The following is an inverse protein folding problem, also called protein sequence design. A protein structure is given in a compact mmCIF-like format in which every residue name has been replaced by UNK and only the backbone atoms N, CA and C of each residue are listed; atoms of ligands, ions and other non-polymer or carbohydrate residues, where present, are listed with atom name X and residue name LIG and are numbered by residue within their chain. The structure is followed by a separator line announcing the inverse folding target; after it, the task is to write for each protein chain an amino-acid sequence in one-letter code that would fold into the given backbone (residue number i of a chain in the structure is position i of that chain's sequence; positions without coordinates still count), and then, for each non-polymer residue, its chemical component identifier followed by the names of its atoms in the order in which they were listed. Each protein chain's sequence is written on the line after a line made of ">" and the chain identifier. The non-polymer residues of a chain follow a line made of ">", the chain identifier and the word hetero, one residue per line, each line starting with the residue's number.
data_IF_407724945073
#
_entry.id   IF_407724945073
#
_cell.length_a   1.000
_cell.length_b   1.000
_cell.length_c   1.000
_cell.angle_alpha   90.00
_cell.angle_beta   90.00
_cell.angle_gamma   90.00
#
_symmetry.space_group_name_H-M   'P 1'
#
loop_
_entity.id
_entity.type
_entity.pdbx_description
1 polymer ?
#
# COMPACT_ATOMS: atom_id res chain seq x y z
N UNK A 1 15.63 -3.95 18.45
CA UNK A 1 14.87 -4.82 17.26
C UNK A 1 15.92 -5.17 15.76
N UNK A 2 16.15 -5.98 15.39
CA UNK A 2 17.39 -6.80 14.17
C UNK A 2 16.42 -6.17 13.42
N UNK A 3 16.82 -5.68 12.21
CA UNK A 3 16.29 -5.34 10.93
C UNK A 3 16.81 -6.76 10.18
N UNK A 4 15.47 -7.42 10.05
CA UNK A 4 16.09 -8.62 8.91
C UNK A 4 16.38 -7.98 7.48
N UNK A 5 17.61 -8.15 7.19
CA UNK A 5 18.10 -7.78 6.27
C UNK A 5 17.35 -8.88 4.86
N UNK A 6 16.37 -8.19 3.77
CA UNK A 6 16.00 -8.95 2.84
C UNK A 6 17.09 -10.16 1.61
N UNK A 7 17.08 -11.07 2.13
CA UNK A 7 17.78 -12.08 1.28
C UNK A 7 17.46 -12.21 0.27
N UNK A 8 18.41 -12.12 -1.10
CA UNK A 8 18.36 -12.10 -2.58
C UNK A 8 19.10 -13.24 -2.56
N UNK A 9 19.40 -14.28 -2.05
CA UNK A 9 20.53 -15.34 -2.14
C UNK A 9 20.20 -16.30 -3.37
N UNK A 10 20.61 -16.66 -4.25
CA UNK A 10 20.55 -18.14 -5.33
C UNK A 10 19.53 -17.48 -6.32
N UNK A 11 19.50 -16.12 -6.24
CA UNK A 11 18.80 -14.93 -7.35
C UNK A 11 19.77 -14.98 -8.61
N UNK A 12 19.71 -14.91 -9.86
CA UNK A 12 20.45 -14.37 -10.83
C UNK A 12 20.32 -12.62 -11.09
N UNK A 13 19.36 -12.00 -10.77
CA UNK A 13 19.35 -11.05 -10.90
C UNK A 13 19.42 -10.30 -9.60
N UNK A 14 20.35 -8.78 -9.87
CA UNK A 14 20.53 -8.09 -8.90
C UNK A 14 19.37 -7.72 -7.93
N UNK A 15 19.26 -7.01 -6.82
CA UNK A 15 18.57 -7.15 -6.01
C UNK A 15 17.61 -5.83 -5.86
N UNK A 16 18.39 -4.51 -6.92
CA UNK A 16 17.65 -3.58 -7.08
C UNK A 16 16.34 -3.89 -8.69
N UNK A 17 17.17 -4.55 -9.61
CA UNK A 17 16.12 -5.09 -10.63
C UNK A 17 14.76 -5.78 -9.74
N UNK A 18 15.45 -7.03 -8.86
CA UNK A 18 14.12 -7.50 -8.20
C UNK A 18 13.30 -6.47 -7.91
N UNK A 19 13.86 -5.35 -6.86
CA UNK A 19 13.04 -4.62 -5.75
C UNK A 19 12.14 -3.77 -7.02
N UNK A 20 13.14 -2.83 -7.99
CA UNK A 20 12.33 -2.49 -8.75
C UNK A 20 11.00 -3.12 -9.23
N UNK A 21 11.17 -4.20 -9.55
CA UNK A 21 9.99 -5.18 -10.37
C UNK A 21 9.12 -5.03 -9.55
N UNK A 22 8.41 -5.80 -8.65
CA UNK A 22 8.06 -5.68 -7.39
C UNK A 22 7.44 -4.32 -7.30
N UNK A 23 8.13 -3.19 -6.98
CA UNK A 23 7.16 -1.67 -7.13
C UNK A 23 6.55 -1.62 -8.01
N UNK A 24 7.12 -1.47 -9.76
CA UNK A 24 6.56 -1.40 -10.70
C UNK A 24 5.17 -2.17 -10.67
N UNK A 25 5.09 -3.08 -10.33
CA UNK A 25 3.81 -4.07 -10.24
C UNK A 25 2.61 -3.74 -9.00
N UNK A 26 3.31 -3.46 -7.94
CA UNK A 26 2.72 -2.85 -6.67
C UNK A 26 2.21 -1.28 -6.99
N UNK A 27 3.04 -0.57 -7.57
CA UNK A 27 2.71 0.93 -7.62
C UNK A 27 1.53 1.26 -8.62
N UNK A 28 2.06 0.47 -9.97
CA UNK A 28 1.09 0.70 -10.87
C UNK A 28 0.11 -0.44 -11.16
N UNK A 29 -1.05 -0.16 -12.08
CA UNK A 29 -1.49 -0.86 -12.51
C UNK A 29 -1.24 -2.08 -13.59
N UNK A 30 -0.35 -2.90 -13.75
CA UNK A 30 0.02 -3.00 -14.78
C UNK A 30 0.09 -4.46 -14.85
N UNK A 31 0.00 -5.05 -15.88
CA UNK A 31 0.00 -6.68 -15.55
C UNK A 31 1.52 -7.12 -15.44
N UNK A 32 1.44 -8.50 -15.07
CA UNK A 32 2.81 -9.45 -14.94
C UNK A 32 3.26 -9.13 -16.37
N UNK A 33 2.81 -8.99 -17.52
CA UNK A 33 2.99 -9.47 -19.09
C UNK A 33 3.64 -7.96 -19.14
N UNK A 34 2.92 -7.03 -18.51
CA UNK A 34 3.17 -5.74 -19.20
C UNK A 34 4.35 -5.12 -18.26
N UNK A 35 4.57 -5.57 -17.23
CA UNK A 35 6.26 -5.63 -16.22
C UNK A 35 6.97 -6.58 -17.12
N UNK A 36 7.03 -7.80 -17.80
CA UNK A 36 7.99 -8.72 -18.35
C UNK A 36 8.63 -7.79 -19.45
N UNK A 37 7.31 -7.04 -20.48
CA UNK A 37 7.77 -6.16 -21.36
C UNK A 37 8.28 -5.12 -21.40
N UNK A 38 8.14 -3.83 -20.31
CA UNK A 38 9.16 -3.24 -19.76
C UNK A 38 9.88 -3.56 -19.33
N UNK A 39 10.79 -4.33 -18.97
CA UNK A 39 11.86 -5.38 -18.32
C UNK A 39 12.35 -5.75 -19.32
N UNK A 40 12.11 -6.25 -20.55
CA UNK A 40 12.74 -6.35 -21.83
C UNK A 40 13.07 -5.95 -22.88
N UNK A 41 12.71 -4.24 -22.91
CA UNK A 41 12.66 -3.41 -23.52
C UNK A 41 13.99 -2.19 -22.61
N UNK A 42 13.98 -2.86 -21.68
CA UNK A 42 15.32 -2.24 -20.93
C UNK A 42 16.56 -3.28 -20.71
N UNK A 43 16.72 -4.25 -21.30
CA UNK A 43 17.25 -5.32 -21.51
C UNK A 43 17.64 -6.37 -20.60
N UNK A 44 16.32 -6.77 -19.40
CA UNK A 44 16.40 -7.35 -18.69
C UNK A 44 15.51 -8.39 -18.95
N UNK A 45 15.85 -9.83 -19.34
CA UNK A 45 14.75 -10.93 -19.64
C UNK A 45 14.56 -11.81 -19.04
N UNK A 46 13.29 -11.25 -17.97
CA UNK A 46 12.74 -11.71 -16.90
C UNK A 46 11.50 -12.04 -17.00
N UNK A 47 10.76 -13.06 -17.03
CA UNK A 47 9.74 -13.91 -17.55
C UNK A 47 8.81 -13.46 -16.41
N UNK A 48 6.97 -13.12 -17.14
CA UNK A 48 6.43 -13.04 -15.64
C UNK A 48 5.83 -14.03 -14.81
N UNK A 49 6.67 -15.05 -14.85
CA UNK A 49 6.41 -16.38 -13.91
C UNK A 49 7.41 -15.83 -12.68
N UNK A 50 8.95 -15.41 -13.08
CA UNK A 50 9.74 -14.86 -12.15
C UNK A 50 9.58 -13.79 -11.66
N UNK A 51 8.65 -12.80 -12.58
CA UNK A 51 7.67 -11.39 -11.64
C UNK A 51 6.99 -11.61 -10.67
N UNK A 52 5.90 -12.54 -10.85
CA UNK A 52 5.15 -13.48 -9.76
C UNK A 52 5.57 -13.95 -8.85
N UNK A 53 6.54 -14.81 -9.01
CA UNK A 53 7.41 -15.53 -8.02
C UNK A 53 8.15 -14.62 -6.69
N UNK A 54 8.51 -13.28 -7.25
CA UNK A 54 9.16 -11.69 -6.52
C UNK A 54 8.10 -11.77 -5.95
N UNK A 55 6.97 -11.40 -6.14
CA UNK A 55 6.05 -10.53 -5.88
C UNK A 55 5.49 -11.25 -4.63
N UNK A 56 5.38 -12.50 -4.65
CA UNK A 56 4.35 -13.31 -3.64
C UNK A 56 6.01 -13.06 -2.03
N UNK A 57 7.43 -13.75 -2.94
CA UNK A 57 8.45 -13.92 -1.76
C UNK A 57 8.66 -12.50 -1.13
N UNK A 58 8.93 -11.25 -2.19
CA UNK A 58 9.59 -10.58 -1.73
C UNK A 58 8.73 -8.94 -1.39
N UNK A 59 7.43 -9.33 -2.20
CA UNK A 59 6.68 -7.93 -1.69
C UNK A 59 6.25 -8.03 -0.24
N UNK A 60 5.46 -9.13 0.58
CA UNK A 60 5.39 -8.58 1.80
C UNK A 60 7.03 -8.03 2.76
N UNK A 61 7.87 -8.25 2.30
CA UNK A 61 9.26 -7.56 3.48
C UNK A 61 9.20 -6.66 2.58
N UNK A 62 9.48 -6.22 1.33
CA UNK A 62 9.42 -4.81 0.78
C UNK A 62 8.18 -3.70 1.49
N UNK A 63 6.93 -4.55 1.40
CA UNK A 63 6.09 -3.38 2.59
C UNK A 63 6.41 -2.79 3.41
N UNK A 64 7.08 -4.31 4.43
CA UNK A 64 7.70 -4.18 6.03
C UNK A 64 8.50 -3.26 5.82
N UNK A 65 9.60 -2.86 5.15
CA UNK A 65 10.53 -1.92 4.94
C UNK A 65 9.97 -0.64 5.13
N UNK A 66 8.80 -0.48 3.64
CA UNK A 66 8.35 0.68 3.81
C UNK A 66 7.67 1.58 4.66
N UNK A 67 7.00 0.70 4.98
CA UNK A 67 6.56 1.32 6.21
C UNK A 67 7.03 1.39 7.74
N UNK A 68 8.19 0.68 7.66
CA UNK A 68 8.37 1.42 8.90
C UNK A 68 9.31 3.24 8.38
N UNK A 69 9.64 3.14 7.32
CA UNK A 69 9.74 5.02 6.79
C UNK A 69 8.41 5.46 6.50
N UNK A 70 7.43 4.95 6.44
CA UNK A 70 6.16 5.85 6.95
C UNK A 70 6.35 6.94 7.86
N UNK A 71 5.81 7.55 7.72
CA UNK A 71 5.09 8.85 8.64
C UNK A 71 4.18 8.19 9.86
N UNK A 72 4.07 8.52 10.68
CA UNK A 72 2.74 7.82 11.86
C UNK A 72 1.56 8.22 10.72
N UNK A 73 0.57 7.14 10.91
CA UNK A 73 -0.91 7.83 10.88
C UNK A 73 -1.50 9.02 11.37
N UNK A 74 -2.08 9.92 11.10
CA UNK A 74 -2.68 11.24 11.28
C UNK A 74 -3.90 10.27 12.94
N UNK A 75 -4.68 11.21 13.48
CA UNK A 75 -5.33 10.98 14.63
C UNK A 75 -6.90 10.60 14.01
N UNK A 76 -7.19 11.47 13.40
CA UNK A 76 -8.42 10.86 12.91
C UNK A 76 -8.79 9.29 11.77
N UNK A 77 -9.44 8.53 11.97
CA UNK A 77 -9.13 7.44 10.91
C UNK A 77 -10.64 7.34 10.14
N UNK A 78 -10.42 7.42 9.32
CA UNK A 78 -12.05 7.15 8.38
C UNK A 78 -12.22 5.54 7.50
N UNK A 79 -13.36 5.04 8.31
CA UNK A 79 -12.99 3.59 8.25
C UNK A 79 -14.43 2.51 6.94
N UNK A 80 -14.27 1.97 6.40
CA UNK A 80 -14.77 1.39 5.26
C UNK A 80 -14.59 0.03 4.86
N UNK A 81 -15.62 -0.81 4.18
CA UNK A 81 -15.39 -2.37 3.63
C UNK A 81 -16.24 -2.46 2.69
N UNK A 82 -15.16 -2.52 1.46
CA UNK A 82 -15.66 -2.97 0.49
C UNK A 82 -15.65 -4.57 0.39
N UNK A 83 -16.76 -5.14 -0.49
CA UNK A 83 -17.00 -6.46 -0.95
C UNK A 83 -15.89 -6.33 -1.94
N UNK A 84 -15.26 -8.12 -1.80
CA UNK A 84 -14.59 -8.61 -2.85
C UNK A 84 -15.05 -10.12 -3.34
N UNK A 85 -14.85 -10.14 -4.48
CA UNK A 85 -15.39 -11.61 -4.95
C UNK A 85 -13.92 -12.30 -5.31
N UNK A 86 -14.05 -13.52 -5.04
CA UNK A 86 -12.92 -14.59 -5.38
C UNK A 86 -13.70 -16.18 -5.23
N UNK A 87 -13.01 -16.82 -6.16
CA UNK A 87 -13.70 -17.81 -6.57
C UNK A 87 -14.74 -18.09 -6.16
N UNK A 88 -16.38 -16.85 -7.06
CA UNK A 88 -17.42 -17.04 -6.87
C UNK A 88 -18.01 -16.52 -5.22
N UNK A 89 -17.00 -16.70 -4.17
CA UNK A 89 -17.17 -16.01 -2.38
C UNK A 89 -17.16 -15.20 -2.81
N UNK A 90 -18.11 -14.23 -2.01
CA UNK A 90 -17.52 -12.76 -1.25
C UNK A 90 -17.14 -12.61 -0.02
N UNK A 91 -15.96 -11.59 0.29
CA UNK A 91 -14.90 -11.31 0.91
C UNK A 91 -15.29 -9.62 1.23
N UNK A 92 -14.60 -9.60 2.42
CA UNK A 92 -15.13 -7.79 2.78
C UNK A 92 -13.68 -7.28 3.48
N UNK A 93 -12.74 -6.42 2.43
CA UNK A 93 -11.90 -5.61 2.67
C UNK A 93 -12.28 -4.47 3.17
N UNK A 94 -11.93 -4.35 5.07
CA UNK A 94 -11.62 -3.63 5.55
C UNK A 94 -10.43 -2.84 5.77
N UNK A 95 -10.73 -1.61 5.27
CA UNK A 95 -10.18 -0.35 5.33
C UNK A 95 -10.08 0.65 6.75
N UNK A 96 -9.11 1.33 6.67
CA UNK A 96 -9.04 2.74 7.64
C UNK A 96 -7.55 3.51 6.67
N UNK A 97 -8.37 4.51 6.37
CA UNK A 97 -7.53 5.51 5.96
C UNK A 97 -7.60 6.62 6.78
N UNK A 98 -6.15 7.91 7.00
CA UNK A 98 -6.28 9.14 8.10
C UNK A 98 -6.85 10.38 7.42
N UNK A 99 -7.06 11.30 8.08
CA UNK A 99 -6.88 12.38 7.52
C UNK A 99 -6.30 12.93 6.50
N UNK A 100 -5.09 12.73 6.03
CA UNK A 100 -4.19 13.02 5.04
C UNK A 100 -3.84 12.04 4.38
N UNK A 101 -4.73 10.90 3.87
CA UNK A 101 -5.11 9.65 3.27
C UNK A 101 -3.95 8.58 3.00
N UNK A 102 -2.79 8.92 3.86
CA UNK A 102 -2.87 7.24 4.58
C UNK A 102 -3.50 6.62 5.20
N UNK A 103 -3.08 4.97 4.20
CA UNK A 103 -3.93 3.58 5.00
C UNK A 103 -2.87 3.42 6.21
N UNK A 104 -3.59 3.43 7.26
CA UNK A 104 -3.02 2.72 8.50
C UNK A 104 -2.76 1.49 8.41
N UNK A 105 -3.66 0.66 7.87
CA UNK A 105 -3.84 -0.56 7.56
C UNK A 105 -5.69 -1.25 6.97
N UNK A 106 -5.05 -2.36 6.87
CA UNK A 106 -6.69 -3.54 6.16
C UNK A 106 -6.49 -4.63 6.49
N UNK A 107 -7.55 -5.41 6.46
CA UNK A 107 -8.05 -6.51 6.32
C UNK A 107 -9.09 -7.07 5.89
N UNK A 108 -8.56 -8.62 5.29
CA UNK A 108 -9.65 -9.13 4.76
C UNK A 108 -10.31 -10.24 5.78
N UNK A 109 -11.61 -10.15 5.48
CA UNK A 109 -12.64 -10.95 6.47
C UNK A 109 -13.45 -11.68 5.59
N UNK A 110 -14.05 -13.04 5.70
CA UNK A 110 -15.61 -13.26 5.94
C UNK A 110 -16.64 -12.82 5.84
N UNK A 111 -16.53 -12.49 6.78
CA UNK A 111 -17.87 -11.83 7.30
C UNK A 111 -17.74 -10.29 7.63
N UNK A 112 -18.99 -9.60 7.57
CA UNK A 112 -18.94 -8.53 8.11
C UNK A 112 -20.17 -7.90 9.27
N UNK A 113 -19.61 -7.76 10.51
CA UNK A 113 -19.95 -8.08 11.68
C UNK A 113 -18.90 -7.41 13.04
N UNK A 114 -19.56 -7.58 14.19
CA UNK A 114 -18.83 -6.60 15.25
C UNK A 114 -17.59 -7.52 15.46
N UNK A 115 -17.25 -9.04 14.79
CA UNK A 115 -15.94 -9.01 15.55
C UNK A 115 -15.02 -9.05 14.42
N UNK A 116 -15.50 -8.39 12.79
CA UNK A 116 -14.45 -8.16 11.73
C UNK A 116 -14.22 -7.38 12.19
N UNK A 117 -15.21 -5.71 12.76
CA UNK A 117 -15.23 -4.64 12.82
C UNK A 117 -13.94 -4.39 14.07
N UNK A 118 -14.18 -5.25 15.29
CA UNK A 118 -13.21 -5.11 16.21
C UNK A 118 -11.95 -6.20 16.33
N UNK A 119 -11.59 -6.97 15.18
CA UNK A 119 -10.28 -7.40 14.69
C UNK A 119 -9.45 -6.16 14.20
N UNK A 120 -10.44 -5.50 13.39
CA UNK A 120 -9.83 -4.54 12.43
C UNK A 120 -9.12 -3.31 13.61
N UNK A 121 -10.22 -2.66 14.56
CA UNK A 121 -9.66 -1.89 15.50
C UNK A 121 -8.30 -1.95 16.28
N UNK A 122 -8.67 -3.35 16.77
CA UNK A 122 -7.45 -3.98 17.39
C UNK A 122 -6.32 -4.04 16.86
N UNK A 123 -6.16 -4.31 15.47
CA UNK A 123 -4.96 -4.49 14.29
C UNK A 123 -4.50 -2.89 13.91
N UNK A 124 -5.52 -2.09 13.86
CA UNK A 124 -4.81 -0.69 13.62
C UNK A 124 -3.69 0.07 15.00
N UNK A 125 -4.50 -0.20 16.27
CA UNK A 125 -4.09 0.83 17.60
C UNK A 125 -3.04 -0.16 17.96
N UNK A 126 -2.49 -1.32 17.32
CA UNK A 126 -1.42 -2.76 17.86
C UNK A 126 -0.80 -2.22 16.51
N UNK A 127 -0.64 -1.90 15.53
CA UNK A 127 0.21 -0.96 14.75
C UNK A 127 0.64 0.10 14.65
N UNK A 128 -0.32 1.21 14.93
CA UNK A 128 -0.36 2.51 14.89
C UNK A 128 0.65 2.93 16.33
N UNK A 129 0.45 2.07 17.56
CA UNK A 129 1.01 2.37 19.01
C UNK A 129 0.17 3.09 19.17
N UNK A 130 -0.90 4.08 19.03
CA UNK A 130 -1.24 4.22 19.79
C UNK A 130 -3.11 4.49 19.34
N UNK A 131 -4.10 4.74 20.22
CA UNK A 131 -5.59 4.97 20.05
C UNK A 131 -6.14 6.25 19.68
N UNK A 132 -6.71 6.18 18.36
CA UNK A 132 -6.87 7.88 17.10
C UNK A 132 -7.63 8.38 18.46
N UNK A 133 -8.20 9.95 18.31
CA UNK A 133 -8.71 10.85 18.85
C UNK A 133 -10.55 10.74 18.19
N UNK A 134 -10.54 10.39 17.09
CA UNK A 134 -11.74 10.11 16.52
C UNK A 134 -11.87 8.94 15.24
N UNK A 135 -12.97 8.33 14.87
CA UNK A 135 -13.09 7.34 13.77
C UNK A 135 -14.37 8.48 13.37
N UNK A 136 -14.43 7.66 12.15
CA UNK A 136 -15.37 8.02 11.21
C UNK A 136 -15.53 7.25 10.27
N UNK A 137 -17.10 6.56 10.37
CA UNK A 137 -17.53 5.49 9.23
C UNK A 137 -18.63 5.79 8.98
N UNK A 138 -19.40 5.17 7.68
CA UNK A 138 -20.51 4.81 7.26
C UNK A 138 -21.46 4.04 8.87
N UNK A 139 -23.14 4.44 8.33
CA UNK A 139 -24.03 3.72 9.46
C UNK A 139 -24.32 2.45 9.97
N UNK A 140 -23.25 1.56 9.52
CA UNK A 140 -22.74 0.62 10.30
C UNK A 140 -22.85 0.25 11.57
N UNK A 141 -23.64 -0.24 11.88
CA UNK A 141 -23.78 -0.77 13.54
C UNK A 141 -22.39 -1.46 13.90
N UNK A 142 -21.99 -1.85 13.21
CA UNK A 142 -20.88 -2.91 13.58
C UNK A 142 -19.79 -2.38 14.09
N UNK A 143 -19.60 -1.19 13.70
CA UNK A 143 -18.30 -0.17 14.37
C UNK A 143 -18.55 0.08 16.12
N UNK A 144 -19.90 0.98 16.20
CA UNK A 144 -19.97 1.35 17.23
C UNK A 144 -20.21 0.17 18.51
N UNK A 145 -20.90 -0.70 18.17
CA UNK A 145 -20.65 -2.10 19.13
C UNK A 145 -19.05 -2.61 19.33
N UNK A 146 -18.35 -2.55 18.43
CA UNK A 146 -16.51 -2.74 18.19
C UNK A 146 -16.12 -1.80 19.38
N UNK A 147 -15.95 -0.51 19.24
CA UNK A 147 -15.90 0.77 19.83
C UNK A 147 -15.69 0.56 20.80
N UNK A 148 -17.25 0.02 21.50
CA UNK A 148 -17.71 0.43 23.08
C UNK A 148 -16.66 -0.92 23.22
N UNK A 149 -16.48 -1.84 23.05
CA UNK A 149 -15.62 -3.24 23.65
C UNK A 149 -14.19 -2.95 23.85
N UNK A 150 -13.94 -2.03 22.74
CA UNK A 150 -12.08 -1.79 22.55
C UNK A 150 -11.59 -0.33 22.79
N UNK A 151 -12.29 0.30 22.72
CA UNK A 151 -11.84 1.96 22.78
C UNK A 151 -13.13 2.49 23.42
N UNK A 152 -13.45 2.49 24.78
CA UNK A 152 -15.02 2.98 25.30
C UNK A 152 -14.87 4.62 25.18
N UNK A 153 -13.58 5.35 25.37
CA UNK A 153 -13.28 6.40 24.95
C UNK A 153 -12.94 7.40 23.52
N UNK A 154 -13.38 6.47 22.66
CA UNK A 154 -12.98 6.64 21.41
C UNK A 154 -14.32 7.81 20.83
N UNK A 155 -13.89 8.82 20.36
CA UNK A 155 -14.73 9.64 19.42
C UNK A 155 -15.22 9.29 18.34
N UNK A 156 -16.58 8.66 18.13
CA UNK A 156 -17.07 7.77 16.90
C UNK A 156 -18.24 8.45 15.90
N UNK A 157 -17.87 9.09 14.94
CA UNK A 157 -18.65 10.23 13.71
C UNK A 157 -19.56 8.73 12.91
N UNK A 158 -20.63 8.38 12.57
CA UNK A 158 -21.32 7.87 12.03
C UNK A 158 -22.53 8.70 11.51
N UNK A 159 -21.90 8.95 10.37
CA UNK A 159 -22.66 9.96 9.49
C UNK A 159 -22.04 9.37 7.96
N UNK A 160 -23.20 8.93 6.37
CA UNK A 160 -23.05 8.47 5.30
C UNK A 160 -22.05 10.01 4.44
N UNK A 161 -22.39 11.44 4.99
CA UNK A 161 -21.59 12.08 4.71
C UNK A 161 -19.95 12.12 4.32
N UNK A 162 -19.86 12.32 5.55
CA UNK A 162 -18.24 12.18 6.28
C UNK A 162 -17.30 10.97 6.14
N UNK A 163 -18.11 9.80 5.26
CA UNK A 163 -16.78 9.00 4.84
C UNK A 163 -16.36 8.59 3.79
N UNK A 164 -16.93 9.88 2.66
CA UNK A 164 -16.48 9.99 0.94
C UNK A 164 -14.50 9.92 1.15
N UNK A 165 -13.81 9.79 2.18
CA UNK A 165 -12.35 9.83 1.98
C UNK A 165 -12.24 8.22 2.29
N UNK A 166 -12.45 7.84 3.00
CA UNK A 166 -12.79 6.12 3.18
C UNK A 166 -12.94 5.34 1.87
N UNK A 167 -14.19 5.97 1.09
CA UNK A 167 -15.10 5.38 0.00
C UNK A 167 -13.93 5.58 -1.20
N UNK A 168 -13.50 6.69 -1.58
CA UNK A 168 -12.53 6.88 -2.44
C UNK A 168 -10.53 6.38 -2.43
N UNK A 169 -10.85 5.84 -0.96
CA UNK A 169 -9.72 5.21 -0.63
C UNK A 169 -9.63 3.65 -1.29
N UNK A 170 -10.88 3.54 -1.61
CA UNK A 170 -10.84 2.16 -2.26
C UNK A 170 -10.90 2.25 -4.03
N UNK A 171 -10.65 3.03 -4.30
CA UNK A 171 -10.71 3.58 -6.22
C UNK A 171 -9.72 2.64 -6.65
N UNK A 172 -8.38 3.44 -6.08
CA UNK A 172 -7.41 2.30 -6.67
C UNK A 172 -7.06 1.33 -6.42
N UNK A 173 -7.45 0.32 -5.47
CA UNK A 173 -7.79 -0.67 -4.87
C UNK A 173 -8.14 -1.55 -6.02
N UNK A 174 -9.37 -1.17 -6.06
CA UNK A 174 -10.48 -1.70 -7.42
C UNK A 174 -10.23 -1.16 -9.20
N UNK A 175 -9.15 -0.38 -9.80
CA UNK A 175 -8.29 -0.27 -10.78
C UNK A 175 -7.68 -1.27 -10.72
N UNK A 176 -7.21 -1.68 -9.36
CA UNK A 176 -6.00 -2.57 -9.37
C UNK A 176 -6.57 -4.20 -9.59
N UNK A 177 -7.17 -4.79 -8.85
CA UNK A 177 -8.37 -5.82 -8.83
C UNK A 177 -9.03 -5.84 -10.87
N UNK A 178 -9.42 -5.01 -11.20
CA UNK A 178 -9.42 -5.20 -12.86
C UNK A 178 -8.44 -5.48 -13.60
N UNK A 179 -7.41 -4.51 -13.25
CA UNK A 179 -6.64 -4.87 -14.15
C UNK A 179 -5.49 -6.09 -14.00
N UNK A 180 -5.80 -6.54 -12.52
CA UNK A 180 -5.44 -8.23 -12.26
C UNK A 180 -6.36 -9.31 -12.64
N UNK A 181 -7.84 -8.80 -13.24
CA UNK A 181 -8.67 -9.72 -13.60
C UNK A 181 -9.16 -10.83 -12.22
N UNK A 182 -9.09 -9.76 -10.96
CA UNK A 182 -9.63 -10.33 -9.50
C UNK A 182 -8.43 -11.13 -8.97
N UNK A 183 -8.73 -11.70 -8.19
CA UNK A 183 -8.04 -12.46 -7.05
C UNK A 183 -8.18 -14.03 -7.02
N UNK A 184 -7.04 -15.11 -7.36
CA UNK A 184 -7.98 -16.21 -6.83
C UNK A 184 -7.49 -16.81 -5.89
N UNK A 185 -7.31 -16.15 -4.91
CA UNK A 185 -7.41 -16.46 -3.73
C UNK A 185 -7.31 -15.60 -2.86
N UNK A 186 -8.09 -15.60 -1.23
CA UNK A 186 -8.07 -14.64 0.24
C UNK A 186 -6.67 -14.54 0.48
N UNK A 187 -6.39 -15.76 0.52
CA UNK A 187 -4.43 -15.52 1.22
C UNK A 187 -3.76 -14.49 0.22
N UNK A 188 -3.69 -14.64 -1.42
CA UNK A 188 -3.38 -14.18 -2.37
C UNK A 188 -3.65 -12.46 -2.05
N UNK A 189 -4.82 -12.11 -2.18
CA UNK A 189 -5.32 -10.49 -1.82
C UNK A 189 -4.27 -10.37 -0.32
N UNK A 190 -4.44 -10.87 0.94
CA UNK A 190 -4.40 -10.26 1.72
C UNK A 190 -2.33 -10.06 1.85
N UNK A 191 -1.69 -10.71 1.22
CA UNK A 191 -0.46 -10.43 0.94
C UNK A 191 -0.47 -9.21 0.19
N UNK A 192 -1.21 -9.11 -1.54
CA UNK A 192 -0.96 -7.58 -2.05
C UNK A 192 -1.31 -6.66 -1.88
N UNK A 193 -3.02 -6.83 -0.54
CA UNK A 193 -3.09 -5.53 -0.24
C UNK A 193 -1.99 -4.48 0.54
N UNK A 194 -1.77 -4.93 1.72
CA UNK A 194 -0.36 -4.33 2.27
C UNK A 194 0.99 -3.83 1.88
N UNK A 195 1.08 -4.56 0.70
CA UNK A 195 2.15 -4.07 -0.15
C UNK A 195 2.24 -3.23 -1.04
N UNK A 196 0.40 -3.10 -2.22
CA UNK A 196 -0.22 -1.91 -2.39
C UNK A 196 0.01 -0.45 -1.77
N UNK A 197 -0.78 -0.93 -0.52
CA UNK A 197 -0.89 0.61 0.24
C UNK A 197 0.75 0.84 1.17
N UNK A 198 1.30 0.13 1.77
CA UNK A 198 2.89 0.83 1.59
C UNK A 198 3.25 1.25 0.34
N UNK A 199 3.50 0.71 -0.41
CA UNK A 199 3.87 1.56 -1.54
C UNK A 199 3.46 2.98 -2.18
N UNK A 200 2.35 2.56 -2.09
CA UNK A 200 1.20 4.25 -1.92
C UNK A 200 1.03 5.12 -1.16
N UNK A 201 1.10 4.49 0.33
CA UNK A 201 1.59 5.83 1.48
C UNK A 201 2.94 6.28 1.62
N UNK A 202 4.10 5.92 0.68
CA UNK A 202 5.42 6.10 0.31
C UNK A 202 5.24 7.34 -0.81
N UNK A 203 4.70 7.18 -1.35
CA UNK A 203 4.18 8.32 -2.20
C UNK A 203 3.17 9.25 -2.16
N UNK A 204 2.61 9.07 -1.04
CA UNK A 204 1.37 10.18 -0.87
C UNK A 204 2.11 11.29 -0.32
N UNK A 205 2.44 11.78 -1.19
CA UNK A 205 2.40 13.93 -0.46
C UNK A 205 1.43 14.28 -0.02
N UNK A 206 1.32 15.42 1.19
CA UNK A 206 0.12 15.78 2.27
C UNK A 206 0.09 16.74 1.43
N UNK A 207 -1.57 17.09 1.10
CA UNK A 207 -2.19 18.27 0.26
C UNK A 207 -1.32 19.28 0.37
N UNK A 208 -1.09 20.19 1.86
CA UNK A 208 -0.08 21.25 1.83
C UNK A 208 1.02 20.90 1.07
N UNK A 209 1.60 20.50 0.28
CA UNK A 209 3.08 20.64 -0.61
C UNK A 209 2.68 20.31 -2.40
N UNK A 210 1.56 20.12 -2.71
CA UNK A 210 1.03 20.04 -3.93
C UNK A 210 0.64 21.74 -4.42
N UNK A 211 1.58 22.40 -4.76
CA UNK A 211 1.73 23.72 -5.53
C UNK A 211 2.82 23.44 -6.69
N UNK A 212 2.19 23.71 -7.53
CA UNK A 212 2.65 23.38 -8.53
C UNK A 212 4.43 24.17 -9.24
N UNK A 213 4.61 25.02 -8.27
CA UNK A 213 5.81 24.98 -7.86
C UNK A 213 7.06 24.09 -7.20
N UNK A 214 6.30 23.59 -6.08
CA UNK A 214 6.67 22.31 -5.00
C UNK A 214 7.13 20.69 -6.02
N UNK A 215 6.03 20.77 -7.50
CA UNK A 215 6.35 19.74 -8.13
C UNK A 215 7.82 19.68 -9.38
N UNK A 216 7.85 20.80 -9.62
CA UNK A 216 9.05 21.83 -10.52
C UNK A 216 10.21 21.45 -9.23
N UNK A 217 10.28 22.15 -8.39
CA UNK A 217 11.79 21.71 -7.41
C UNK A 217 12.01 20.25 -7.57
N UNK A 218 11.03 19.51 -7.02
CA UNK A 218 11.46 18.26 -6.75
C UNK A 218 12.20 17.21 -7.94
N UNK A 219 11.78 17.84 -9.55
CA UNK A 219 12.23 17.51 -10.78
C UNK A 219 13.64 17.99 -11.01
N UNK A 220 14.11 19.63 -10.52
CA UNK A 220 15.24 20.67 -10.35
C UNK A 220 16.28 19.97 -9.45
N UNK A 221 16.73 19.85 -8.77
CA UNK A 221 17.52 19.53 -7.99
C UNK A 221 18.76 18.80 -8.29
N UNK A 222 19.01 18.44 -9.88
CA UNK A 222 19.79 17.65 -10.11
C UNK A 222 19.83 17.77 -11.87
N UNK A 223 20.01 18.87 -11.91
CA UNK A 223 20.53 19.83 -13.28
C UNK A 223 21.98 20.40 -13.11
N UNK A 224 22.87 19.78 -13.49
CA UNK A 224 24.41 20.53 -13.58
C UNK A 224 24.12 20.50 -15.61
N UNK A 225 24.41 21.65 -16.21
CA UNK A 225 24.26 21.41 -17.36
C UNK A 225 25.66 21.20 -17.73
N UNK A 226 25.44 20.18 -18.81
CA UNK A 226 26.44 19.30 -19.23
C UNK A 226 26.06 18.00 -20.04
N UNK A 227 26.45 18.70 -21.33
CA UNK A 227 26.01 17.27 -22.71
C UNK A 227 24.55 16.65 -23.30
N UNK A 228 24.10 16.87 -24.43
CA UNK A 228 22.65 16.35 -24.31
C UNK A 228 22.67 14.76 -25.28
N UNK A 229 23.39 14.09 -24.85
CA UNK A 229 23.90 12.78 -25.18
C UNK A 229 23.39 11.56 -24.31
N UNK A 230 22.74 11.38 -23.43
CA UNK A 230 22.40 10.98 -22.26
C UNK A 230 21.75 11.29 -21.48
N UNK A 231 20.07 11.51 -22.13
CA UNK A 231 19.13 11.79 -21.23
C UNK A 231 18.18 10.49 -21.25
N UNK A 232 18.36 9.31 -20.95
CA UNK A 232 17.88 7.81 -20.59
C UNK A 232 18.56 7.03 -19.85
N UNK A 233 17.82 7.70 -18.10
CA UNK A 233 18.31 6.77 -17.23
C UNK A 233 18.45 7.53 -15.89
N UNK A 234 17.43 8.21 -15.61
CA UNK A 234 16.96 9.11 -13.87
C UNK A 234 15.71 8.57 -13.63
N UNK A 235 15.90 7.31 -13.41
CA UNK A 235 14.31 6.76 -12.58
C UNK A 235 14.74 7.64 -11.34
N UNK A 236 13.28 7.97 -10.64
CA UNK A 236 13.48 8.20 -9.28
C UNK A 236 13.53 7.38 -8.70
N UNK A 237 14.71 7.88 -7.42
CA UNK A 237 15.38 6.87 -6.72
C UNK A 237 14.87 5.79 -6.02
N UNK A 238 14.71 4.78 -6.50
CA UNK A 238 13.95 3.74 -5.76
C UNK A 238 15.00 3.50 -4.24
N UNK A 239 14.45 3.71 -2.93
CA UNK A 239 14.98 4.12 -2.13
C UNK A 239 16.03 3.14 -1.89
N UNK A 240 17.67 3.32 -1.81
CA UNK A 240 18.75 2.38 -1.74
C UNK A 240 18.87 1.74 -0.64
N UNK A 241 18.28 0.49 -0.80
CA UNK A 241 18.38 -0.45 0.21
C UNK A 241 20.06 -0.78 0.95
N UNK A 242 20.90 0.12 -0.05
CA UNK A 242 22.20 -0.51 0.61
C UNK A 242 22.67 0.38 1.58
N UNK A 243 22.19 1.01 2.09
CA UNK A 243 22.74 1.77 3.52
C UNK A 243 22.55 0.84 4.42
N UNK A 244 22.30 -0.27 4.73
CA UNK A 244 22.77 -1.20 5.71
C UNK A 244 23.80 -2.30 5.58
N UNK A 245 25.02 -1.71 5.08
CA UNK A 245 25.98 -2.97 5.03
C UNK A 245 27.45 -2.07 5.86
N UNK A 246 27.12 -2.06 7.03
CA UNK A 246 28.69 -2.14 7.99
C UNK A 246 27.95 -2.45 9.32
#
# INVERSE_FOLDING_TARGET
>A
MQTEKISYKRHHFPPQIIAHVVWLYARFNLSLREVEDLMLERGADVSYETIRRWTVKFGPLIAQVLRRRQPRPGDVWHLDEVVVKIAGRSYWLWRAVDQHGVVPGEILQSKRDKRAAKRLLINLMKRSGFVPKRISTDKLRSYGAAKREVAPGLDHWSHKGLNNRAENSHLPFRKRERAMQGFRSPGGLQRFVPMQSATRNHFSVPARRRSALTSATIGSKHSRPGNPRHVWLETPSVPQLDECAT
#
